data_IF_498467151460
#
_entry.id   IF_498467151460
#
_cell.length_a   1.000
_cell.length_b   1.000
_cell.length_c   1.000
_cell.angle_alpha   90.00
_cell.angle_beta   90.00
_cell.angle_gamma   90.00
#
_symmetry.space_group_name_H-M   'P 1'
#
loop_
_entity.id
_entity.type
_entity.pdbx_description
1 polymer ?
#
# COMPACT_ATOMS: atom_id res chain seq x y z
N UNK A 1 20.39 32.94 49.20
CA UNK A 1 19.04 32.63 47.95
C UNK A 1 19.89 33.12 46.26
N UNK A 2 20.55 34.29 46.23
CA UNK A 2 21.34 34.20 44.58
C UNK A 2 22.12 33.36 43.86
N UNK A 3 23.12 32.64 45.09
CA UNK A 3 23.55 31.57 44.77
C UNK A 3 23.11 30.28 44.72
N UNK A 4 21.90 30.29 44.78
CA UNK A 4 21.41 28.77 44.82
C UNK A 4 20.23 28.64 43.58
N UNK A 5 20.16 29.78 43.07
CA UNK A 5 19.13 30.10 41.85
C UNK A 5 20.33 29.97 40.33
N UNK A 6 21.75 30.44 40.96
CA UNK A 6 22.78 30.64 39.89
C UNK A 6 23.58 28.77 39.68
N UNK A 7 23.10 28.01 40.83
CA UNK A 7 23.26 26.63 40.72
C UNK A 7 22.33 26.03 39.88
N UNK A 8 20.84 25.83 39.92
CA UNK A 8 19.94 25.39 39.47
C UNK A 8 19.99 25.94 38.09
N UNK A 9 20.44 27.08 37.65
CA UNK A 9 19.90 27.70 36.08
C UNK A 9 21.31 26.87 35.44
N UNK A 10 22.81 26.23 36.06
CA UNK A 10 23.72 25.32 35.40
C UNK A 10 23.01 23.66 35.30
N UNK A 11 22.64 23.95 35.97
CA UNK A 11 22.15 21.99 36.24
C UNK A 11 21.15 22.09 35.13
N UNK A 12 20.12 22.76 34.97
CA UNK A 12 19.39 22.85 33.88
C UNK A 12 19.80 23.28 32.20
N UNK A 13 20.85 24.07 32.34
CA UNK A 13 21.46 24.09 31.19
C UNK A 13 22.08 22.63 31.04
N UNK A 14 22.77 22.26 31.90
CA UNK A 14 23.31 20.91 31.04
C UNK A 14 22.87 19.39 31.21
N UNK A 15 21.62 19.56 31.59
CA UNK A 15 20.75 18.54 31.38
C UNK A 15 20.09 18.91 29.53
N UNK A 16 19.83 20.02 29.32
CA UNK A 16 19.28 20.39 27.96
C UNK A 16 20.16 20.05 27.14
N UNK A 17 21.79 19.98 27.75
CA UNK A 17 23.19 19.77 26.65
C UNK A 17 22.92 18.42 26.22
N UNK A 18 22.74 17.35 27.33
CA UNK A 18 22.52 15.92 27.42
C UNK A 18 21.93 15.23 26.21
N UNK A 19 20.32 15.85 26.09
CA UNK A 19 19.51 15.67 25.14
C UNK A 19 18.95 15.81 23.69
N UNK A 20 20.18 16.38 23.21
CA UNK A 20 20.75 16.15 21.55
C UNK A 20 20.99 15.41 21.47
N UNK A 21 20.48 13.64 21.74
CA UNK A 21 20.59 12.11 20.78
C UNK A 21 20.97 13.07 19.48
N UNK A 22 22.11 13.02 18.86
CA UNK A 22 22.26 12.72 17.43
C UNK A 22 22.16 11.56 16.66
N UNK A 23 19.97 12.20 16.03
CA UNK A 23 19.51 11.44 15.43
C UNK A 23 20.67 11.39 14.20
N UNK A 24 21.48 10.36 14.46
CA UNK A 24 21.70 9.43 13.40
C UNK A 24 21.28 9.06 12.67
N UNK A 25 21.31 9.46 11.28
CA UNK A 25 20.83 8.84 10.18
C UNK A 25 21.60 7.45 10.23
N UNK A 26 21.43 6.68 11.22
CA UNK A 26 21.37 5.14 10.75
C UNK A 26 20.72 5.16 9.85
N UNK A 27 21.56 4.48 8.67
CA UNK A 27 21.01 3.37 7.44
C UNK A 27 21.33 2.24 7.72
N UNK A 28 20.62 1.11 7.50
CA UNK A 28 21.20 -0.06 7.98
C UNK A 28 22.03 -0.50 6.92
N UNK A 29 23.26 -1.76 7.26
CA UNK A 29 24.10 -1.64 6.38
C UNK A 29 23.23 -2.94 5.25
N UNK A 30 23.52 -2.14 3.66
CA UNK A 30 23.32 -3.56 3.15
C UNK A 30 23.00 -4.97 3.41
N UNK A 31 24.53 -5.61 4.25
CA UNK A 31 24.26 -6.54 4.68
C UNK A 31 23.30 -7.18 6.02
N UNK A 32 23.34 -6.01 6.77
CA UNK A 32 22.14 -6.10 7.91
C UNK A 32 20.49 -6.53 7.13
N UNK A 33 20.55 -5.35 5.98
CA UNK A 33 19.09 -5.75 5.27
C UNK A 33 18.39 -7.24 5.03
N UNK A 34 19.59 -7.87 4.72
CA UNK A 34 19.18 -9.75 4.02
C UNK A 34 18.66 -10.29 5.39
N UNK A 35 19.14 -10.07 6.39
CA UNK A 35 18.28 -11.12 8.14
C UNK A 35 16.79 -10.30 7.48
N UNK A 36 16.60 -9.48 7.10
CA UNK A 36 15.19 -9.06 6.33
C UNK A 36 14.13 -9.93 5.78
N UNK A 37 14.99 -10.07 4.38
CA UNK A 37 14.62 -11.02 2.73
C UNK A 37 14.60 -12.51 3.92
N UNK A 38 15.75 -12.68 4.55
CA UNK A 38 15.93 -14.08 4.80
C UNK A 38 14.84 -14.78 5.91
N UNK A 39 14.27 -13.84 6.17
CA UNK A 39 12.91 -13.90 7.87
C UNK A 39 11.57 -13.57 6.87
N UNK A 40 11.84 -13.78 5.34
CA UNK A 40 10.39 -13.78 4.44
C UNK A 40 10.01 -12.13 3.82
N UNK A 41 10.79 -10.98 4.68
CA UNK A 41 10.21 -10.05 4.10
C UNK A 41 10.65 -9.77 2.53
N UNK A 42 9.60 -9.48 1.75
CA UNK A 42 10.34 -8.98 0.07
C UNK A 42 11.22 -7.99 -0.12
N UNK A 43 12.07 -8.12 -0.95
CA UNK A 43 13.06 -7.63 -1.20
C UNK A 43 12.45 -5.85 -1.24
N UNK A 44 11.44 -6.03 -2.58
CA UNK A 44 11.12 -5.10 -2.64
C UNK A 44 10.47 -4.12 -1.72
N UNK A 45 9.89 -4.69 -0.44
CA UNK A 45 9.33 -4.00 0.46
C UNK A 45 10.48 -3.33 1.53
N UNK A 46 11.76 -3.58 1.31
CA UNK A 46 12.60 -2.73 1.57
C UNK A 46 12.50 -1.21 1.19
N UNK A 47 12.70 -0.51 -0.03
CA UNK A 47 12.21 0.41 0.59
C UNK A 47 11.13 1.40 0.48
N UNK A 48 10.26 0.59 1.36
CA UNK A 48 8.82 1.57 1.58
C UNK A 48 9.19 1.19 3.04
N UNK A 49 9.86 0.63 3.83
CA UNK A 49 9.87 0.77 5.34
C UNK A 49 10.63 1.87 5.76
N UNK A 50 10.48 2.39 7.05
CA UNK A 50 11.39 4.19 7.12
C UNK A 50 12.89 2.87 7.89
N UNK A 51 14.14 3.83 7.50
CA UNK A 51 15.42 2.97 8.31
C UNK A 51 15.56 2.44 9.95
N UNK A 52 14.43 3.44 10.53
CA UNK A 52 14.24 2.79 12.01
C UNK A 52 13.20 1.72 12.06
N UNK A 53 12.70 1.33 11.13
CA UNK A 53 11.75 0.13 11.68
C UNK A 53 12.50 -0.40 10.98
N UNK A 54 13.13 -0.71 10.16
CA UNK A 54 14.00 -1.55 9.14
C UNK A 54 15.31 -2.16 10.44
N UNK A 55 15.69 -1.31 11.32
CA UNK A 55 16.46 -1.51 12.13
C UNK A 55 16.12 -1.92 13.06
N UNK A 56 14.82 -2.20 14.06
CA UNK A 56 14.15 -2.54 14.85
C UNK A 56 13.89 -4.06 14.40
N UNK A 57 13.47 -3.95 13.24
CA UNK A 57 12.95 -5.66 12.77
C UNK A 57 14.04 -6.20 12.68
N UNK A 58 15.65 -5.48 12.55
CA UNK A 58 16.52 -6.51 12.13
C UNK A 58 17.08 -6.71 13.80
N UNK A 59 16.72 -5.34 14.66
CA UNK A 59 17.32 -6.01 16.17
C UNK A 59 16.46 -7.15 16.51
N UNK A 60 14.80 -7.07 17.04
CA UNK A 60 14.46 -7.91 16.82
C UNK A 60 14.61 -9.51 16.52
N UNK A 61 14.57 -9.64 15.55
CA UNK A 61 15.12 -11.11 14.43
C UNK A 61 16.73 -11.41 15.14
N UNK A 62 17.93 -10.28 15.51
CA UNK A 62 18.81 -10.58 15.62
C UNK A 62 18.73 -11.31 17.22
N UNK A 63 17.96 -10.94 18.23
CA UNK A 63 17.53 -11.08 19.75
C UNK A 63 16.96 -12.54 19.75
N UNK A 64 15.76 -12.49 19.05
CA UNK A 64 14.58 -13.53 19.42
C UNK A 64 14.11 -13.83 17.80
N UNK A 65 13.98 -14.52 16.90
CA UNK A 65 13.48 -14.45 15.58
C UNK A 65 12.21 -15.18 15.86
N UNK A 66 12.02 -15.89 16.88
CA UNK A 66 10.22 -16.63 17.43
C UNK A 66 9.52 -15.12 17.65
N UNK A 67 9.61 -13.84 18.23
CA UNK A 67 9.72 -12.60 18.36
C UNK A 67 8.62 -11.85 17.38
N UNK A 68 9.11 -12.51 15.79
CA UNK A 68 8.66 -11.64 14.84
C UNK A 68 8.04 -12.57 13.78
N UNK A 69 7.22 -12.41 13.50
CA UNK A 69 6.28 -12.86 12.16
C UNK A 69 6.25 -12.01 10.81
N UNK A 70 6.79 -12.32 9.97
CA UNK A 70 7.08 -11.64 9.04
C UNK A 70 6.53 -12.50 7.20
N UNK A 71 5.12 -11.92 7.00
CA UNK A 71 4.90 -12.86 5.84
C UNK A 71 4.53 -11.62 4.20
N UNK A 72 5.06 -12.52 3.28
CA UNK A 72 4.36 -11.78 2.43
C UNK A 72 3.91 -12.41 1.00
N UNK A 73 3.02 -11.36 0.39
CA UNK A 73 2.02 -11.75 -0.72
C UNK A 73 1.89 -10.90 -1.98
N UNK A 74 2.29 -11.47 -3.45
CA UNK A 74 2.17 -10.61 -4.30
C UNK A 74 0.99 -10.75 -5.13
N UNK A 75 0.27 -9.11 -5.30
CA UNK A 75 -1.10 -9.31 -5.80
C UNK A 75 -0.84 -8.45 -6.97
N UNK A 76 -1.44 -9.25 -8.46
CA UNK A 76 -1.97 -8.72 -9.23
C UNK A 76 -2.80 -8.21 -9.87
N UNK A 77 -3.02 -7.06 -11.03
CA UNK A 77 -4.15 -6.60 -11.38
C UNK A 77 -4.09 -6.52 -12.81
N UNK A 78 -4.74 -7.08 -13.58
CA UNK A 78 -5.35 -7.14 -15.27
C UNK A 78 -5.60 -5.90 -15.46
N UNK A 79 -4.35 -4.59 -15.89
CA UNK A 79 -4.83 -3.61 -16.60
C UNK A 79 -5.41 -3.24 -17.65
N UNK A 80 -5.35 -4.39 -18.93
CA UNK A 80 -6.35 -4.33 -19.88
C UNK A 80 -7.23 -4.74 -19.62
N UNK A 81 -8.27 -5.15 -18.34
CA UNK A 81 -9.68 -5.12 -18.27
C UNK A 81 -9.99 -4.15 -17.48
N UNK A 82 -8.77 -3.46 -16.92
CA UNK A 82 -9.08 -2.09 -16.00
C UNK A 82 -9.31 -0.70 -17.10
N UNK A 83 -8.23 -0.81 -18.77
CA UNK A 83 -8.90 -0.14 -20.01
C UNK A 83 -10.21 -0.40 -20.13
N UNK A 84 -10.44 -1.44 -20.09
CA UNK A 84 -12.25 -2.06 -20.59
C UNK A 84 -13.29 -1.66 -19.76
N UNK A 85 -12.59 -1.91 -18.58
CA UNK A 85 -13.96 -1.53 -17.63
C UNK A 85 -13.85 0.86 -17.46
N UNK A 86 -13.00 1.16 -18.02
CA UNK A 86 -13.11 2.45 -17.72
C UNK A 86 -13.58 2.93 -19.34
N UNK A 87 -13.54 2.39 -20.25
CA UNK A 87 -13.96 2.94 -21.17
C UNK A 87 -15.51 2.42 -21.99
N UNK A 88 -15.62 1.53 -21.17
CA UNK A 88 -17.50 1.24 -21.00
C UNK A 88 -18.14 1.75 -20.13
N UNK A 89 -17.42 2.89 -18.93
CA UNK A 89 -18.37 3.54 -18.44
C UNK A 89 -18.22 4.93 -18.61
N UNK A 90 -19.62 5.56 -18.20
CA UNK A 90 -19.90 6.81 -18.67
C UNK A 90 -18.90 7.76 -17.50
N UNK A 91 -18.61 8.88 -17.89
CA UNK A 91 -18.27 9.94 -17.29
C UNK A 91 -19.00 9.90 -15.57
N UNK A 92 -20.20 9.85 -15.45
CA UNK A 92 -20.98 10.15 -14.47
C UNK A 92 -20.86 8.83 -13.80
N UNK A 93 -20.83 8.09 -14.16
CA UNK A 93 -21.02 6.41 -13.37
C UNK A 93 -19.57 6.95 -12.88
N UNK A 94 -18.49 6.78 -13.27
CA UNK A 94 -17.20 6.94 -12.85
C UNK A 94 -17.03 7.79 -11.64
N UNK A 95 -17.46 9.55 -11.48
CA UNK A 95 -17.58 10.58 -10.69
C UNK A 95 -18.50 9.71 -9.43
N UNK A 96 -19.76 9.48 -9.85
CA UNK A 96 -20.30 8.60 -8.69
C UNK A 96 -19.64 7.61 -8.10
N UNK A 97 -18.87 6.65 -8.63
CA UNK A 97 -18.12 5.86 -7.87
C UNK A 97 -17.16 6.37 -7.43
N UNK A 98 -16.70 7.94 -7.38
CA UNK A 98 -15.58 8.12 -6.53
C UNK A 98 -14.60 8.53 -7.24
N UNK A 99 -14.63 8.84 -8.32
CA UNK A 99 -13.44 9.51 -9.14
C UNK A 99 -13.35 10.51 -9.39
N UNK A 100 -11.71 10.54 -9.69
CA UNK A 100 -11.12 12.09 -9.57
C UNK A 100 -11.91 12.86 -11.14
N UNK A 101 -12.89 13.73 -11.05
CA UNK A 101 -13.31 14.27 -12.49
C UNK A 101 -12.47 14.64 -13.36
N UNK A 102 -11.12 15.31 -12.84
CA UNK A 102 -10.52 15.66 -13.78
C UNK A 102 -9.46 14.87 -14.64
N UNK A 103 -9.35 13.76 -13.54
CA UNK A 103 -8.35 12.54 -13.87
C UNK A 103 -8.99 11.66 -15.02
N UNK A 104 -10.55 11.58 -14.65
CA UNK A 104 -11.35 10.91 -15.59
C UNK A 104 -10.89 11.40 -16.92
N UNK A 105 -11.31 12.80 -16.68
CA UNK A 105 -11.09 13.56 -18.61
C UNK A 105 -10.00 13.73 -18.89
N UNK A 106 -8.53 13.82 -18.05
CA UNK A 106 -7.46 13.58 -18.83
C UNK A 106 -7.29 11.95 -18.93
N UNK A 107 -7.36 11.12 -18.49
CA UNK A 107 -7.38 9.87 -18.77
C UNK A 107 -8.17 9.44 -20.14
N UNK A 108 -9.43 9.69 -20.53
CA UNK A 108 -10.44 9.35 -21.46
C UNK A 108 -8.98 10.06 -22.52
N UNK A 109 -9.20 10.91 -22.44
CA UNK A 109 -8.13 11.70 -23.99
C UNK A 109 -6.71 11.38 -23.91
N UNK A 110 -6.26 10.63 -23.03
CA UNK A 110 -5.03 9.43 -23.30
C UNK A 110 -5.38 8.68 -24.40
N UNK A 111 -6.12 7.92 -23.13
CA UNK A 111 -6.65 6.56 -24.18
C UNK A 111 -7.52 6.72 -25.61
N UNK A 112 -7.79 7.75 -25.77
CA UNK A 112 -8.27 8.15 -27.09
C UNK A 112 -7.36 8.52 -28.11
N UNK A 113 -6.26 9.15 -27.44
CA UNK A 113 -5.17 9.45 -28.73
C UNK A 113 -4.07 7.49 -28.61
N UNK A 114 -4.19 7.49 -27.72
CA UNK A 114 -3.55 6.09 -27.81
C UNK A 114 -4.06 5.33 -29.13
N UNK A 115 -5.51 5.39 -29.32
CA UNK A 115 -6.62 4.35 -30.24
C UNK A 115 -6.17 4.98 -31.56
N UNK A 116 -5.52 6.52 -31.98
CA UNK A 116 -5.03 6.93 -32.68
C UNK A 116 -3.64 6.79 -33.67
N UNK A 117 -2.71 6.32 -32.47
CA UNK A 117 -1.31 5.86 -33.15
C UNK A 117 -1.48 4.75 -33.57
N UNK A 118 -0.28 4.65 -34.63
CA UNK A 118 0.33 3.38 -35.12
C UNK A 118 0.66 2.52 -33.70
N UNK A 119 0.61 0.96 -34.19
CA UNK A 119 1.08 0.33 -32.81
C UNK A 119 2.88 0.37 -32.60
N UNK A 120 3.42 0.70 -33.74
CA UNK A 120 4.83 1.25 -33.85
C UNK A 120 4.94 2.35 -32.64
N UNK A 121 4.40 3.68 -32.92
CA UNK A 121 4.02 4.53 -32.31
C UNK A 121 4.06 4.37 -31.01
N UNK A 122 2.78 3.61 -31.13
CA UNK A 122 2.36 3.42 -29.43
C UNK A 122 3.44 2.63 -28.30
N UNK A 123 3.94 1.78 -29.25
CA UNK A 123 5.02 0.75 -29.11
C UNK A 123 6.06 1.57 -28.32
N UNK A 124 6.75 2.50 -28.92
CA UNK A 124 7.86 3.15 -28.90
C UNK A 124 7.51 4.10 -27.69
N UNK A 125 6.18 5.04 -27.62
CA UNK A 125 6.04 5.60 -26.85
C UNK A 125 5.58 5.21 -25.05
N UNK A 126 4.81 3.66 -25.37
CA UNK A 126 5.16 3.34 -23.86
C UNK A 126 6.21 2.47 -23.70
N UNK A 127 7.30 2.21 -23.97
CA UNK A 127 8.25 1.46 -23.71
C UNK A 127 7.71 -0.51 -23.91
N UNK A 128 6.90 -0.35 -24.36
CA UNK A 128 6.07 -2.10 -24.68
C UNK A 128 6.39 -2.44 -25.91
N UNK A 129 6.25 -3.92 -26.49
CA UNK A 129 6.08 -4.70 -27.40
C UNK A 129 5.32 -3.92 -28.57
N UNK A 130 5.28 -4.09 -29.21
CA UNK A 130 4.54 -4.10 -30.74
C UNK A 130 2.70 -4.78 -30.14
N UNK A 131 2.68 -5.81 -29.91
CA UNK A 131 1.91 -6.76 -29.68
C UNK A 131 1.02 -6.38 -28.12
N UNK A 132 1.59 -5.59 -27.28
CA UNK A 132 1.55 -4.98 -26.09
C UNK A 132 0.45 -4.03 -26.43
N UNK A 133 1.27 -3.15 -27.22
CA UNK A 133 0.68 -1.66 -28.33
C UNK A 133 -0.95 -2.23 -28.46
N UNK A 134 -1.02 -3.58 -29.43
CA UNK A 134 -1.97 -4.07 -30.21
C UNK A 134 -3.11 -4.22 -28.82
N UNK A 135 -3.05 -4.97 -27.57
CA UNK A 135 -3.81 -5.58 -27.25
C UNK A 135 -4.24 -4.05 -26.12
N UNK A 136 -3.56 -3.52 -26.27
CA UNK A 136 -3.87 -1.75 -25.58
C UNK A 136 -5.29 -0.83 -26.04
N UNK A 137 -4.73 -1.30 -27.59
CA UNK A 137 -5.59 -0.34 -28.19
C UNK A 137 -6.70 -1.48 -28.42
N UNK A 138 -6.92 -3.23 -28.63
CA UNK A 138 -7.80 -3.70 -28.53
C UNK A 138 -8.73 -3.53 -27.44
N UNK A 139 -7.98 -3.53 -26.35
CA UNK A 139 -8.59 -3.40 -25.14
C UNK A 139 -9.80 -2.00 -25.07
N UNK A 140 -9.16 -0.95 -25.27
CA UNK A 140 -9.86 0.44 -25.68
C UNK A 140 -11.09 0.57 -26.27
N UNK A 141 -11.14 -0.37 -27.71
CA UNK A 141 -11.98 -0.36 -28.87
C UNK A 141 -13.15 -1.22 -28.55
N UNK A 142 -13.14 -2.46 -27.46
CA UNK A 142 -13.40 -3.57 -26.92
C UNK A 142 -14.55 -2.56 -25.64
N UNK A 143 -13.96 -1.59 -25.22
CA UNK A 143 -14.08 -0.92 -23.97
C UNK A 143 -15.54 0.15 -24.44
N UNK A 144 -15.31 0.55 -25.96
CA UNK A 144 -15.68 1.49 -26.52
C UNK A 144 -17.18 0.71 -26.99
N UNK A 145 -16.91 -0.07 -27.62
CA UNK A 145 -18.11 -1.26 -27.92
C UNK A 145 -19.14 -1.80 -27.38
N UNK A 146 -18.88 -1.71 -26.12
CA UNK A 146 -19.66 -2.15 -24.71
C UNK A 146 -20.54 -1.42 -24.60
N UNK A 147 -21.81 -1.96 -24.92
CA UNK A 147 -23.18 -1.39 -24.75
C UNK A 147 -23.59 -1.91 -23.45
N UNK A 148 -24.17 -1.49 -22.50
CA UNK A 148 -24.69 -1.30 -21.38
C UNK A 148 -25.21 -2.56 -20.83
N UNK A 149 -25.82 -3.16 -22.02
CA UNK A 149 -26.11 -4.86 -21.93
C UNK A 149 -25.08 -5.89 -21.78
N UNK A 150 -23.91 -5.87 -21.99
CA UNK A 150 -22.93 -6.42 -22.55
C UNK A 150 -21.83 -6.45 -21.74
N UNK A 151 -22.03 -5.32 -20.52
CA UNK A 151 -20.89 -5.51 -19.26
C UNK A 151 -20.36 -6.72 -19.41
N UNK A 152 -19.25 -6.90 -18.73
CA UNK A 152 -18.37 -8.19 -18.64
C UNK A 152 -18.86 -8.21 -17.18
N UNK A 153 -19.97 -9.55 -17.32
CA UNK A 153 -20.34 -10.38 -15.66
C UNK A 153 -18.45 -10.61 -15.00
N UNK A 154 -19.19 -10.48 -14.09
CA UNK A 154 -18.19 -10.68 -12.99
C UNK A 154 -17.20 -12.23 -13.66
N UNK A 155 -15.97 -11.34 -13.76
CA UNK A 155 -14.92 -13.13 -14.58
C UNK A 155 -14.84 -13.38 -13.23
N UNK A 156 -15.45 -14.87 -12.59
CA UNK A 156 -14.94 -15.39 -11.06
C UNK A 156 -13.59 -15.87 -10.87
N UNK A 157 -12.45 -15.41 -9.94
CA UNK A 157 -11.33 -16.15 -10.03
C UNK A 157 -10.89 -17.26 -10.75
N UNK A 158 -11.86 -18.14 -11.03
CA UNK A 158 -11.63 -19.52 -11.23
C UNK A 158 -11.46 -19.31 -12.99
N UNK A 159 -12.06 -17.86 -13.39
CA UNK A 159 -12.33 -17.78 -15.09
C UNK A 159 -11.09 -17.05 -15.61
N UNK A 160 -10.07 -16.21 -15.03
CA UNK A 160 -9.03 -15.63 -15.32
C UNK A 160 -8.02 -16.75 -16.25
N UNK A 161 -8.38 -16.08 -17.55
CA UNK A 161 -7.49 -17.05 -18.31
C UNK A 161 -6.38 -16.26 -18.23
N UNK A 162 -4.74 -16.76 -17.29
CA UNK A 162 -3.97 -16.01 -17.40
C UNK A 162 -3.20 -16.44 -19.07
N UNK A 163 -3.09 -15.70 -19.65
CA UNK A 163 -2.15 -15.60 -20.63
C UNK A 163 -0.97 -15.05 -20.37
N UNK A 164 -0.17 -15.80 -20.50
CA UNK A 164 1.23 -16.08 -19.31
C UNK A 164 2.16 -15.51 -20.46
N UNK A 165 1.64 -14.07 -20.20
CA UNK A 165 3.19 -13.09 -20.64
C UNK A 165 2.73 -11.58 -19.63
N UNK A 166 3.93 -11.25 -19.01
CA UNK A 166 4.13 -10.80 -17.94
C UNK A 166 3.93 -9.23 -18.32
N UNK A 167 2.71 -8.56 -19.18
CA UNK A 167 2.18 -7.17 -19.41
C UNK A 167 0.89 -7.14 -19.55
N UNK A 168 -0.09 -7.81 -19.50
CA UNK A 168 -1.74 -7.37 -18.88
C UNK A 168 -1.62 -6.86 -17.36
N UNK A 169 -0.35 -7.26 -17.14
CA UNK A 169 -0.64 -7.39 -15.00
C UNK A 169 0.12 -6.31 -14.55
N UNK A 170 -0.35 -6.14 -13.72
CA UNK A 170 0.62 -5.10 -13.08
C UNK A 170 0.90 -5.92 -11.59
N UNK A 171 1.85 -5.71 -10.72
CA UNK A 171 2.32 -6.80 -9.75
C UNK A 171 2.91 -5.87 -8.43
N UNK A 172 1.89 -5.92 -7.59
CA UNK A 172 2.56 -5.49 -6.08
C UNK A 172 2.88 -6.86 -5.26
N UNK A 173 3.35 -6.28 -4.34
CA UNK A 173 4.13 -6.43 -3.44
C UNK A 173 3.93 -6.30 -1.84
N UNK A 174 3.06 -6.99 -0.96
CA UNK A 174 2.51 -6.70 0.02
C UNK A 174 3.19 -7.67 1.26
N UNK A 175 3.60 -7.11 2.40
CA UNK A 175 4.13 -7.61 3.49
C UNK A 175 3.34 -6.97 4.86
N UNK A 176 3.40 -7.61 5.72
CA UNK A 176 2.98 -7.96 7.14
C UNK A 176 4.39 -8.57 8.07
N UNK A 177 4.69 -7.72 8.93
CA UNK A 177 5.29 -7.84 9.90
C UNK A 177 4.89 -7.58 10.97
N UNK A 178 5.09 -8.48 12.10
CA UNK A 178 4.61 -8.70 13.85
C UNK A 178 5.06 -9.11 14.53
N UNK A 179 5.64 -7.68 15.30
CA UNK A 179 6.78 -7.86 16.34
C UNK A 179 5.89 -8.11 17.79
N UNK A 180 6.61 -8.87 18.62
CA UNK A 180 5.93 -9.57 19.87
C UNK A 180 7.03 -8.38 20.79
N UNK A 181 6.58 -7.53 21.60
CA UNK A 181 7.07 -6.74 22.42
C UNK A 181 6.26 -6.84 23.77
N UNK A 182 5.41 -7.70 24.04
CA UNK A 182 4.90 -8.08 25.46
C UNK A 182 5.34 -8.54 26.18
N UNK A 183 5.04 -7.73 27.71
CA UNK A 183 6.05 -8.02 29.04
C UNK A 183 5.17 -9.52 29.67
N UNK A 184 5.48 -9.69 30.80
CA UNK A 184 4.91 -10.93 31.45
C UNK A 184 3.21 -10.79 31.49
N UNK A 185 2.96 -9.38 32.03
CA UNK A 185 2.09 -8.79 32.01
C UNK A 185 0.97 -8.13 30.84
N UNK A 186 1.63 -7.74 30.03
CA UNK A 186 0.75 -7.23 29.09
C UNK A 186 1.63 -7.39 27.67
N UNK A 187 0.25 -7.79 26.86
CA UNK A 187 0.39 -7.73 25.54
C UNK A 187 0.98 -6.65 24.70
N UNK A 188 2.13 -6.49 24.02
CA UNK A 188 2.48 -5.22 23.04
C UNK A 188 2.84 -5.73 22.00
N UNK A 189 2.19 -5.26 20.51
CA UNK A 189 2.73 -5.89 19.57
C UNK A 189 2.90 -4.16 18.50
N UNK A 190 4.19 -4.46 18.12
CA UNK A 190 4.44 -3.76 16.91
C UNK A 190 3.86 -3.99 15.80
N UNK A 191 3.31 -3.48 14.81
CA UNK A 191 3.17 -3.99 13.48
C UNK A 191 2.80 -3.01 12.40
N UNK A 192 3.83 -3.43 11.36
CA UNK A 192 4.57 -3.19 10.29
C UNK A 192 3.76 -3.72 8.66
N UNK A 193 3.24 -2.56 7.73
CA UNK A 193 2.78 -3.30 6.54
C UNK A 193 3.55 -2.31 5.61
N UNK A 194 3.61 -2.41 4.43
CA UNK A 194 4.44 -2.63 3.38
C UNK A 194 4.00 -2.67 1.94
N UNK A 195 3.65 -2.00 1.37
CA UNK A 195 3.77 -2.71 -0.39
C UNK A 195 4.80 -1.76 -0.77
N UNK A 196 4.80 -2.54 -2.27
CA UNK A 196 5.75 -2.07 -3.28
C UNK A 196 5.14 -2.36 -4.97
N UNK A 197 4.60 -1.68 -5.48
CA UNK A 197 4.09 -1.64 -6.98
C UNK A 197 5.43 -2.11 -7.87
N UNK A 198 5.61 -3.21 -8.31
CA UNK A 198 6.89 -3.90 -9.27
C UNK A 198 6.74 -3.19 -10.62
N UNK A 199 5.61 -3.10 -10.79
CA UNK A 199 5.20 -2.56 -11.81
C UNK A 199 4.10 -1.49 -12.19
N UNK A 200 4.28 -0.46 -12.53
CA UNK A 200 3.32 0.31 -13.06
C UNK A 200 2.12 0.41 -13.27
N UNK A 201 0.97 0.47 -12.35
CA UNK A 201 -0.66 0.05 -12.90
C UNK A 201 -1.10 0.85 -13.60
N UNK A 202 -2.03 0.65 -14.54
CA UNK A 202 -2.63 1.51 -15.90
C UNK A 202 -3.78 2.63 -15.26
N UNK A 203 -4.14 2.45 -14.09
CA UNK A 203 -5.23 3.59 -14.59
C UNK A 203 -4.80 3.95 -13.03
N UNK A 204 -5.35 5.16 -12.73
CA UNK A 204 -5.03 5.78 -11.25
C UNK A 204 -6.12 7.35 -10.88
N UNK A 205 -6.95 6.69 -10.87
CA UNK A 205 -8.24 8.18 -10.65
C UNK A 205 -8.92 7.76 -8.98
N UNK A 206 -8.51 7.20 -8.97
CA UNK A 206 -9.02 6.50 -7.22
C UNK A 206 -8.15 7.03 -6.12
N UNK A 207 -8.42 6.53 -4.72
CA UNK A 207 -7.27 6.11 -3.59
C UNK A 207 -7.58 4.72 -3.96
N UNK A 208 -6.50 4.35 -2.94
CA UNK A 208 -5.98 2.95 -2.31
C UNK A 208 -5.77 3.22 -1.43
N UNK A 209 -5.88 1.74 -0.27
CA UNK A 209 -6.58 1.43 0.87
C UNK A 209 -5.09 0.44 1.69
N UNK A 210 -5.02 0.77 2.72
CA UNK A 210 -4.19 -0.24 3.47
C UNK A 210 -4.85 -0.82 5.21
N UNK A 211 -5.81 -1.85 4.86
CA UNK A 211 -6.69 -2.55 6.09
C UNK A 211 -5.76 -3.44 6.93
N UNK A 212 -6.33 -3.04 8.14
CA UNK A 212 -5.47 -3.52 9.25
C UNK A 212 -6.47 -4.06 10.13
N UNK A 213 -6.63 -4.99 11.39
CA UNK A 213 -7.67 -5.63 11.67
C UNK A 213 -7.03 -6.64 12.88
N UNK A 214 -7.75 -6.81 14.50
CA UNK A 214 -7.01 -7.68 15.47
C UNK A 214 -8.57 -7.96 16.08
N UNK A 215 -8.63 -8.93 16.54
CA UNK A 215 -9.27 -9.33 17.68
C UNK A 215 -8.59 -8.98 19.66
N UNK A 216 -9.43 -9.23 20.26
CA UNK A 216 -9.24 -9.25 21.75
C UNK A 216 -8.87 -8.11 22.23
N UNK A 217 -9.75 -6.99 21.57
CA UNK A 217 -9.84 -5.27 22.33
C UNK A 217 -8.45 -4.59 22.37
N UNK A 218 -7.49 -5.40 22.05
CA UNK A 218 -6.30 -4.35 22.26
C UNK A 218 -6.49 -2.84 21.64
N UNK A 219 -6.02 -1.62 22.50
CA UNK A 219 -5.41 -0.24 21.79
C UNK A 219 -5.04 -0.08 20.69
N UNK A 220 -4.85 0.95 20.19
CA UNK A 220 -3.87 1.25 19.05
C UNK A 220 -2.93 2.68 19.43
N UNK A 221 -1.92 2.51 19.48
CA UNK A 221 -1.22 3.57 19.32
C UNK A 221 0.18 3.94 18.58
N UNK A 222 0.85 4.95 18.54
CA UNK A 222 2.16 5.24 17.82
C UNK A 222 2.18 4.73 16.41
N UNK A 223 1.00 5.16 15.78
CA UNK A 223 0.63 5.23 14.30
C UNK A 223 1.08 6.10 13.34
N UNK A 224 1.77 5.58 12.76
CA UNK A 224 2.69 6.09 11.10
C UNK A 224 2.26 5.51 9.75
N UNK A 225 2.41 6.64 9.13
CA UNK A 225 2.28 6.02 7.68
C UNK A 225 2.15 6.88 6.84
N UNK A 226 2.92 6.42 5.42
CA UNK A 226 3.41 7.23 4.43
C UNK A 226 3.31 6.34 2.83
N UNK A 227 3.08 6.98 2.11
CA UNK A 227 3.02 6.65 0.36
C UNK A 227 3.51 7.25 -0.29
N UNK A 228 4.60 7.15 -1.08
CA UNK A 228 5.96 7.44 -1.63
C UNK A 228 5.16 7.49 -3.29
N UNK A 229 4.97 8.64 -3.87
CA UNK A 229 5.28 8.63 -5.09
C UNK A 229 6.28 9.01 -6.08
N UNK A 230 6.39 8.34 -7.11
CA UNK A 230 6.93 8.62 -8.20
C UNK A 230 6.61 9.04 -9.33
N UNK A 231 7.18 10.21 -10.67
CA UNK A 231 6.44 10.47 -11.61
C UNK A 231 7.21 9.33 -12.42
N UNK A 232 6.13 8.97 -13.08
CA UNK A 232 6.15 7.43 -13.97
C UNK A 232 5.55 7.94 -15.60
N UNK A 233 6.16 6.89 -16.79
CA UNK A 233 6.04 6.91 -17.81
C UNK A 233 4.28 5.56 -17.28
N UNK A 234 3.72 5.61 -18.66
CA UNK A 234 2.92 4.66 -18.83
C UNK A 234 3.82 2.83 -18.10
N UNK A 235 4.96 2.55 -18.35
CA UNK A 235 5.88 1.77 -18.59
C UNK A 235 6.89 1.53 -17.10
N UNK A 236 7.20 2.33 -16.67
CA UNK A 236 8.36 2.57 -15.64
C UNK A 236 7.80 3.86 -14.69
N UNK A 237 8.16 3.51 -13.18
CA UNK A 237 8.09 4.96 -11.99
C UNK A 237 10.15 5.22 -12.69
N UNK A 238 9.92 6.76 -13.23
CA UNK A 238 11.27 7.02 -13.60
C UNK A 238 11.89 7.96 -12.34
N UNK A 239 11.05 9.18 -11.34
CA UNK A 239 11.74 9.67 -10.54
C UNK A 239 11.02 10.13 -9.63
N UNK A 240 11.65 10.08 -8.17
CA UNK A 240 10.89 10.20 -6.82
C UNK A 240 10.25 11.70 -6.88
N UNK A 241 9.07 11.97 -6.67
CA UNK A 241 8.10 13.35 -6.53
C UNK A 241 8.22 13.73 -5.08
N UNK A 242 7.36 13.41 -4.29
CA UNK A 242 7.12 13.45 -2.86
C UNK A 242 6.80 12.18 -2.09
N UNK A 243 6.57 12.12 -0.65
CA UNK A 243 5.54 11.43 0.02
C UNK A 243 4.79 12.31 0.60
N UNK A 244 3.48 11.06 0.99
CA UNK A 244 2.52 12.15 1.43
C UNK A 244 2.39 11.04 3.12
N UNK A 245 1.84 11.53 4.40
CA UNK A 245 0.92 10.69 5.01
C UNK A 245 -0.67 9.82 4.78
N UNK A 246 -0.59 9.15 5.16
CA UNK A 246 -1.86 8.08 4.39
C UNK A 246 -3.31 9.22 5.47
N UNK A 247 -4.31 9.39 4.91
CA UNK A 247 -5.35 9.53 5.81
C UNK A 247 -5.70 7.97 6.70
N UNK A 248 -6.21 8.24 7.85
CA UNK A 248 -6.55 6.47 8.98
C UNK A 248 -7.82 6.91 9.18
N UNK A 249 -8.64 5.61 9.23
CA UNK A 249 -9.89 5.76 9.83
C UNK A 249 -9.56 4.58 10.99
N UNK A 250 -9.72 4.94 12.14
CA UNK A 250 -9.42 3.85 13.43
C UNK A 250 -10.87 3.66 13.78
N UNK A 251 -11.43 2.00 13.94
CA UNK A 251 -12.06 1.59 14.72
C UNK A 251 -11.75 1.13 16.18
N UNK A 252 -12.21 1.66 16.85
CA UNK A 252 -11.35 1.80 18.58
C UNK A 252 -11.24 0.06 18.79
N UNK A 253 -10.29 -0.78 19.11
CA UNK A 253 -10.64 -2.20 19.31
C UNK A 253 -10.49 -2.82 18.74
N UNK A 254 -10.45 -3.10 16.86
CA UNK A 254 -10.88 -3.42 15.92
C UNK A 254 -10.27 -3.31 14.72
N UNK A 255 -9.61 -2.19 14.70
CA UNK A 255 -9.17 -2.18 13.17
C UNK A 255 -8.51 -0.44 12.89
N UNK A 256 -8.12 -0.63 11.60
CA UNK A 256 -7.57 1.25 11.22
C UNK A 256 -7.82 0.31 9.89
N UNK A 257 -7.91 1.49 8.96
CA UNK A 257 -7.62 1.72 7.07
C UNK A 257 -7.21 3.04 7.23
N UNK A 258 -6.05 3.14 6.30
CA UNK A 258 -5.13 3.80 5.60
C UNK A 258 -5.38 4.35 4.14
N UNK A 259 -5.86 5.39 3.96
CA UNK A 259 -6.01 5.49 2.97
C UNK A 259 -5.24 6.60 2.06
N UNK A 260 -4.92 6.74 0.65
CA UNK A 260 -3.78 7.62 -0.25
C UNK A 260 -4.56 7.46 -1.41
N UNK A 261 -4.24 8.66 -2.03
CA UNK A 261 -4.58 8.60 -3.91
C UNK A 261 -4.02 7.47 -4.51
N UNK A 262 -3.99 7.09 -5.51
CA UNK A 262 -3.23 6.49 -7.19
C UNK A 262 -2.27 6.79 -7.29
N UNK A 263 -3.01 8.13 -7.44
CA UNK A 263 -2.17 9.24 -8.33
C UNK A 263 -1.69 11.01 -7.59
N UNK A 264 -0.91 11.08 -7.83
CA UNK A 264 -0.57 13.22 -7.30
C UNK A 264 -0.16 13.50 -8.65
N UNK A 265 -0.26 15.40 -8.57
CA UNK A 265 0.69 15.96 -9.95
C UNK A 265 1.72 15.56 -10.00
N UNK A 266 2.38 15.74 -11.03
CA UNK A 266 3.89 15.21 -11.71
C UNK A 266 4.45 16.36 -10.96
N UNK A 267 5.57 16.25 -10.55
CA UNK A 267 6.93 17.07 -10.24
C UNK A 267 7.42 17.63 -11.54
N UNK A 268 7.76 16.94 -12.73
CA UNK A 268 8.09 16.82 -13.66
C UNK A 268 7.34 17.32 -14.75
N UNK A 269 7.06 18.09 -15.56
CA UNK A 269 6.22 18.16 -16.62
C UNK A 269 5.97 17.39 -17.59
N UNK A 270 7.16 16.90 -18.15
CA UNK A 270 7.58 15.93 -18.89
C UNK A 270 6.88 14.26 -18.74
N UNK A 271 6.58 14.12 -17.62
CA UNK A 271 5.56 12.83 -17.26
C UNK A 271 3.99 13.44 -16.78
N UNK A 272 3.42 12.52 -17.53
CA UNK A 272 1.78 12.43 -17.05
C UNK A 272 1.07 12.54 -16.09
N UNK A 273 1.92 11.89 -15.15
CA UNK A 273 1.51 11.55 -13.94
C UNK A 273 2.61 10.77 -12.93
N UNK A 274 2.38 11.35 -11.76
CA UNK A 274 3.38 10.26 -10.32
C UNK A 274 2.39 9.54 -10.21
N UNK A 275 2.64 8.28 -9.76
CA UNK A 275 1.57 7.26 -9.26
C UNK A 275 2.53 6.66 -7.87
N UNK A 276 1.84 6.38 -7.16
CA UNK A 276 1.93 5.54 -5.41
C UNK A 276 3.26 4.68 -5.89
N UNK A 277 4.46 4.43 -5.64
CA UNK A 277 5.42 3.17 -6.09
C UNK A 277 5.51 2.01 -4.76
N UNK A 278 5.26 2.91 -3.35
CA UNK A 278 5.63 1.81 -2.14
C UNK A 278 4.80 3.19 -0.87
N UNK A 279 5.19 2.46 -0.10
CA UNK A 279 4.18 3.09 1.20
C UNK A 279 4.48 2.02 2.35
N UNK A 280 4.42 2.80 3.61
CA UNK A 280 4.49 1.70 4.79
C UNK A 280 3.10 2.25 6.01
N UNK A 281 2.35 1.39 6.51
CA UNK A 281 2.46 1.77 7.75
C UNK A 281 2.67 1.30 9.01
N UNK A 282 2.98 1.59 10.21
CA UNK A 282 3.32 1.39 11.42
C UNK A 282 2.40 1.52 12.43
N UNK A 283 2.28 0.29 13.44
CA UNK A 283 1.51 0.71 14.57
C UNK A 283 1.69 -0.55 15.71
N UNK A 284 1.32 0.09 17.10
CA UNK A 284 1.57 -0.60 17.97
C UNK A 284 0.62 -0.60 18.52
N UNK A 285 0.02 -2.25 18.81
CA UNK A 285 -1.36 -2.66 19.21
C UNK A 285 -1.08 -3.21 20.52
N UNK A 286 -1.85 -2.91 21.84
CA UNK A 286 -1.66 -2.92 23.34
C UNK A 286 -2.75 -3.26 24.08
N UNK A 287 -2.62 -3.57 25.55
CA UNK A 287 -3.46 -3.90 26.37
C UNK A 287 -2.75 -3.75 27.37
N UNK A 288 -3.57 -3.35 28.66
CA UNK A 288 -3.12 -2.71 29.69
C UNK A 288 -2.80 -4.40 31.10
N UNK A 289 -3.35 -5.12 30.74
CA UNK A 289 -3.42 -6.76 31.25
C UNK A 289 -3.49 -8.08 30.10
N UNK A 290 -2.82 -8.54 30.82
CA UNK A 290 -2.83 -9.91 29.69
C UNK A 290 -3.79 -10.80 30.26
N UNK A 291 -4.65 -11.25 29.32
CA UNK A 291 -5.51 -12.39 29.32
C UNK A 291 -5.34 -14.00 29.45
N UNK A 292 -4.62 -14.25 28.52
CA UNK A 292 -4.49 -15.39 28.29
C UNK A 292 -4.37 -16.10 26.79
N UNK A 293 -5.42 -15.60 26.13
CA UNK A 293 -6.15 -15.83 24.83
C UNK A 293 -4.99 -15.96 23.85
N UNK A 294 -5.49 -16.02 22.95
CA UNK A 294 -4.84 -16.29 21.29
C UNK A 294 -5.97 -15.52 20.51
N UNK A 295 -5.57 -14.93 19.46
CA UNK A 295 -6.63 -14.14 18.44
C UNK A 295 -5.38 -13.90 17.52
N UNK A 296 -5.74 -12.81 16.15
CA UNK A 296 -5.00 -12.88 15.18
C UNK A 296 -4.98 -10.84 14.91
N UNK A 297 -3.97 -10.63 14.26
CA UNK A 297 -3.56 -9.54 13.12
C UNK A 297 -3.85 -9.43 11.78
N UNK A 298 -4.97 -9.55 11.41
CA UNK A 298 -4.74 -9.34 9.93
C UNK A 298 -4.43 -8.01 8.86
N UNK A 299 -4.33 -8.26 7.71
CA UNK A 299 -3.84 -7.33 7.33
C UNK A 299 -4.28 -7.03 5.71
N UNK A 300 -4.65 -6.39 4.75
CA UNK A 300 -4.58 -6.38 3.51
C UNK A 300 -4.50 -5.13 2.65
N UNK A 301 -3.40 -5.15 1.44
CA UNK A 301 -3.72 -4.18 0.29
C UNK A 301 -5.11 -4.31 -0.33
N UNK A 302 -5.69 -2.82 -0.43
CA UNK A 302 -7.07 -2.80 -1.11
C UNK A 302 -6.59 -1.61 -2.62
N UNK A 303 -6.72 -1.91 -3.82
CA UNK A 303 -6.51 -1.11 -5.26
C UNK A 303 -7.80 -1.25 -5.48
N UNK A 304 -8.43 0.16 -5.72
CA UNK A 304 -9.48 0.67 -6.17
C UNK A 304 -9.84 0.56 -7.37
N UNK A 305 -10.61 -0.50 -8.11
CA UNK A 305 -10.13 -0.48 -9.25
C UNK A 305 -12.42 -0.23 -9.85
N UNK A 306 -11.83 -0.45 -11.32
CA UNK A 306 -13.30 0.30 -11.87
C UNK A 306 -14.29 -0.25 -12.31
N UNK A 307 -15.04 -0.50 -10.80
CA UNK A 307 -16.22 -1.25 -10.79
C UNK A 307 -17.16 -0.25 -9.81
N UNK A 308 -18.45 -0.46 -10.05
CA UNK A 308 -19.75 0.35 -9.49
C UNK A 308 -20.25 -0.01 -8.37
N UNK A 309 -19.38 -1.01 -7.45
CA UNK A 309 -20.19 -2.02 -6.40
C UNK A 309 -19.58 -1.41 -5.46
N UNK A 310 -19.81 -2.07 -4.04
CA UNK A 310 -19.59 -1.46 -2.85
C UNK A 310 -18.35 -0.89 -2.35
N UNK A 311 -17.77 0.32 -1.95
CA UNK A 311 -16.75 0.61 -1.78
C UNK A 311 -16.14 0.60 -0.33
N UNK A 312 -17.14 -0.11 0.18
CA UNK A 312 -16.75 -0.55 1.92
C UNK A 312 -15.98 -1.35 2.34
N UNK A 313 -15.08 -1.19 2.92
CA UNK A 313 -14.32 -1.74 4.11
C UNK A 313 -14.48 -2.20 5.65
N UNK A 314 -14.98 -2.90 6.13
CA UNK A 314 -15.34 -3.67 7.51
C UNK A 314 -14.53 -4.71 8.37
N UNK A 315 -14.30 -4.28 9.61
CA UNK A 315 -13.67 -5.32 9.96
C UNK A 315 -14.46 -6.28 10.93
N UNK A 316 -14.34 -7.44 11.32
CA UNK A 316 -15.05 -8.65 11.90
C UNK A 316 -13.76 -9.23 12.70
N UNK A 317 -14.12 -8.72 14.06
CA UNK A 317 -13.20 -9.25 15.36
C UNK A 317 -13.30 -9.81 16.55
N UNK A 318 -14.16 -10.73 16.17
CA UNK A 318 -14.07 -11.83 16.93
C UNK A 318 -15.34 -13.37 16.55
N UNK A 319 -15.28 -14.23 16.50
CA UNK A 319 -14.20 -15.09 16.56
C UNK A 319 -13.02 -15.04 15.54
N UNK A 320 -13.64 -14.68 14.05
CA UNK A 320 -12.85 -15.02 13.41
C UNK A 320 -12.16 -13.65 13.04
N UNK A 321 -10.87 -13.03 13.01
CA UNK A 321 -10.55 -11.97 12.32
C UNK A 321 -10.26 -11.67 10.77
N UNK A 322 -11.41 -10.88 10.14
CA UNK A 322 -11.37 -10.34 8.89
C UNK A 322 -10.90 -9.11 8.08
N UNK A 323 -10.95 -9.12 7.59
CA UNK A 323 -11.44 -7.75 6.33
C UNK A 323 -12.53 -7.99 5.23
N UNK A 324 -13.21 -7.45 5.68
CA UNK A 324 -14.75 -7.43 4.72
C UNK A 324 -14.46 -6.61 3.31
N UNK A 325 -14.04 -6.57 2.64
CA UNK A 325 -14.10 -5.27 1.03
C UNK A 325 -14.76 -6.03 -0.07
N UNK A 326 -15.91 -4.77 0.04
CA UNK A 326 -16.82 -4.76 -1.56
C UNK A 326 -16.05 -5.04 -2.55
N UNK A 327 -16.56 -5.59 -3.73
CA UNK A 327 -16.33 -5.89 -4.78
C UNK A 327 -15.87 -4.72 -5.77
N UNK A 328 -15.63 -3.56 -5.23
CA UNK A 328 -15.07 -2.77 -6.36
C UNK A 328 -13.70 -2.43 -5.44
N UNK A 329 -13.00 -3.12 -5.20
CA UNK A 329 -11.26 -3.27 -5.00
C UNK A 329 -10.57 -4.49 -5.29
N UNK A 330 -9.70 -4.61 -5.98
CA UNK A 330 -8.89 -5.47 -6.09
C UNK A 330 -8.20 -5.80 -4.65
N UNK A 331 -7.61 -6.95 -4.36
CA UNK A 331 -7.06 -7.09 -3.05
C UNK A 331 -6.00 -8.22 -2.79
N UNK A 332 -4.99 -7.84 -2.23
CA UNK A 332 -3.84 -8.58 -1.74
C UNK A 332 -4.33 -9.84 -0.83
N UNK A 333 -4.13 -10.93 -0.86
CA UNK A 333 -4.51 -12.36 -0.10
C UNK A 333 -4.20 -11.72 1.71
N UNK A 334 -5.31 -11.89 2.67
CA UNK A 334 -5.42 -10.94 3.91
C UNK A 334 -3.79 -11.95 4.57
N UNK A 335 -2.89 -10.84 4.92
CA UNK A 335 -1.92 -11.31 5.82
C UNK A 335 -2.73 -11.88 7.63
N UNK A 336 -2.38 -13.07 8.03
CA UNK A 336 -2.79 -13.36 8.95
C UNK A 336 -1.46 -13.69 9.82
N UNK A 337 -1.54 -12.92 11.23
CA UNK A 337 -0.73 -13.40 12.29
C UNK A 337 -0.84 -13.76 13.57
N UNK A 338 -0.97 -14.70 14.19
CA UNK A 338 -1.28 -15.22 15.20
C UNK A 338 -0.55 -14.47 17.03
N UNK A 339 -1.41 -13.87 17.32
CA UNK A 339 -0.80 -13.07 18.69
C UNK A 339 -1.54 -13.42 20.30
N UNK A 340 -0.64 -13.69 21.65
CA UNK A 340 -1.76 -13.91 22.38
C UNK A 340 -1.70 -12.62 23.19
N UNK A 341 -2.82 -12.14 24.04
CA UNK A 341 -2.89 -11.31 24.57
C UNK A 341 -3.74 -11.43 25.92
#
# INVERSE_FOLDING_TARGET
MKKVMTLLLVLVIFTTFTSNLLAIQISPRDNDEKILIQNGLAKENLEALSNIDKEQLIENLKKDKSKVQINSVIMEIDNLAEIEAFMSRSRQELIESGADSDKVDTTRKELERFSTLSEEKLAKELNTSIAEARYIKRAIEQGRNMSNDNQPKEIKEQEIINASGSISSTTLTYSQAVTNLSTATRPIYKVNVAYTWNTVYALSIYSDAIAACWGGGLVTSGISSAAAYYDSTNSSFASYNKTISMTKEETIQAGIKFRFPQAVMPKNPAYPTSKTRNGSATFTIYQLQKQGYATQVASRYCHRSIRLESTSISFSTSPTVSINVGGAWDTSAQRISTISY
#
